data_IF_117501112253
#
_entry.id   IF_117501112253
#
_cell.length_a   1.000
_cell.length_b   1.000
_cell.length_c   1.000
_cell.angle_alpha   90.00
_cell.angle_beta   90.00
_cell.angle_gamma   90.00
#
_symmetry.space_group_name_H-M   'P 1'
#
loop_
_entity.id
_entity.type
_entity.pdbx_description
1 polymer ?
#
# COMPACT_ATOMS: atom_id res chain seq x y z
N UNK A 1 1.10 8.13 20.44
CA UNK A 1 1.47 8.67 19.03
C UNK A 1 1.75 10.80 18.69
N UNK A 2 0.37 11.16 19.15
CA UNK A 2 0.42 12.64 19.20
C UNK A 2 1.19 13.32 19.74
N UNK A 3 1.59 12.46 21.23
CA UNK A 3 2.51 13.19 22.36
C UNK A 3 3.81 13.50 22.15
N UNK A 4 3.99 12.48 21.87
CA UNK A 4 5.70 12.09 21.09
C UNK A 4 6.37 11.93 20.40
N UNK A 5 5.64 11.80 19.11
CA UNK A 5 5.97 11.43 17.76
C UNK A 5 5.85 12.94 16.88
N UNK A 6 4.49 13.33 17.06
CA UNK A 6 3.98 14.27 16.31
C UNK A 6 4.92 15.42 17.08
N UNK A 7 4.14 15.87 18.39
CA UNK A 7 5.21 16.83 19.27
C UNK A 7 6.41 16.88 19.08
N UNK A 8 7.13 15.67 18.75
CA UNK A 8 8.79 16.09 18.32
C UNK A 8 9.00 16.00 16.71
N UNK A 9 7.92 16.50 15.77
CA UNK A 9 8.21 16.96 14.49
C UNK A 9 8.84 15.25 13.58
N UNK A 10 8.26 14.44 14.54
CA UNK A 10 9.39 13.05 13.63
C UNK A 10 7.86 12.80 12.96
N UNK A 11 8.76 12.70 11.37
CA UNK A 11 7.99 12.16 10.07
C UNK A 11 7.98 10.45 10.46
N UNK A 12 6.65 10.18 9.98
CA UNK A 12 6.33 8.53 10.00
C UNK A 12 5.70 8.47 8.53
N UNK A 13 6.22 8.03 7.65
CA UNK A 13 5.31 7.39 6.26
C UNK A 13 4.30 6.24 6.29
N UNK A 14 4.87 5.53 7.07
CA UNK A 14 3.64 4.53 7.02
C UNK A 14 4.03 3.55 8.77
N UNK A 15 2.81 2.53 8.98
CA UNK A 15 3.27 1.84 10.03
C UNK A 15 2.46 0.14 9.97
N UNK A 16 3.42 -0.82 10.05
CA UNK A 16 2.90 -1.91 9.71
C UNK A 16 3.23 -2.20 11.17
N UNK A 17 1.51 -2.59 11.68
CA UNK A 17 1.33 -3.53 13.09
C UNK A 17 1.82 -5.06 12.04
N UNK A 18 2.44 -5.73 13.11
CA UNK A 18 2.16 -7.52 12.65
C UNK A 18 1.86 -8.00 14.31
N UNK A 19 0.53 -8.36 14.44
CA UNK A 19 -0.03 -8.98 15.41
C UNK A 19 -0.97 -9.97 15.04
N UNK A 20 -0.19 -11.26 16.53
CA UNK A 20 -0.75 -12.84 16.36
C UNK A 20 -0.26 -12.80 14.29
N UNK A 21 1.26 -13.42 14.74
CA UNK A 21 1.87 -13.84 13.45
C UNK A 21 2.77 -14.91 13.72
N UNK A 22 2.91 -16.11 13.33
CA UNK A 22 3.01 -17.01 13.60
C UNK A 22 2.95 -18.67 12.64
N UNK A 23 1.53 -18.32 12.42
CA UNK A 23 1.16 -19.52 11.96
C UNK A 23 0.80 -20.58 12.57
N UNK A 24 0.69 -21.95 11.65
CA UNK A 24 0.43 -23.26 12.18
C UNK A 24 0.60 -24.32 10.80
N UNK A 25 0.92 -25.22 11.20
CA UNK A 25 0.42 -26.52 10.37
C UNK A 25 -1.03 -26.73 10.15
N UNK A 26 -1.42 -26.28 9.02
CA UNK A 26 -2.68 -26.53 8.44
C UNK A 26 -3.99 -25.43 8.34
N UNK A 27 -3.26 -24.41 8.11
CA UNK A 27 -3.99 -22.68 8.29
C UNK A 27 -3.44 -22.53 6.73
N UNK A 28 -4.26 -21.84 6.01
CA UNK A 28 -4.22 -21.34 4.41
C UNK A 28 -2.78 -20.25 4.63
N UNK A 29 -1.70 -20.47 3.98
CA UNK A 29 -0.81 -19.93 3.67
C UNK A 29 -0.66 -18.57 2.94
N UNK A 30 -1.51 -17.84 3.79
CA UNK A 30 -1.76 -15.89 3.36
C UNK A 30 -1.80 -15.31 4.49
N UNK A 31 -2.08 -14.19 4.47
CA UNK A 31 -1.69 -12.99 5.31
C UNK A 31 -3.39 -12.51 4.88
N UNK A 32 -3.58 -11.75 6.42
CA UNK A 32 -4.92 -10.77 6.56
C UNK A 32 -4.25 -9.49 6.90
N UNK A 33 -4.69 -8.58 5.82
CA UNK A 33 -4.31 -7.23 5.80
C UNK A 33 -5.15 -6.21 6.27
N UNK A 34 -5.71 -5.42 7.69
CA UNK A 34 -6.53 -4.64 8.17
C UNK A 34 -5.99 -3.20 7.51
N UNK A 35 -7.33 -2.40 6.34
CA UNK A 35 -6.51 -0.99 6.79
C UNK A 35 -8.48 -0.31 6.23
N UNK A 36 -8.53 0.75 7.45
CA UNK A 36 -9.77 0.89 7.62
C UNK A 36 -9.42 2.45 6.42
N UNK A 37 -10.69 3.07 5.94
CA UNK A 37 -11.10 4.54 5.73
C UNK A 37 -11.90 4.79 4.07
N UNK A 38 -11.78 5.90 4.06
CA UNK A 38 -12.39 6.07 2.63
C UNK A 38 -11.60 5.16 1.96
N UNK A 39 -11.53 4.97 0.49
CA UNK A 39 -11.29 4.78 -1.09
C UNK A 39 -9.82 5.19 -1.22
N UNK A 40 -10.05 6.44 -1.20
CA UNK A 40 -8.57 7.18 -1.37
C UNK A 40 -7.70 7.95 0.09
N UNK A 41 -8.11 7.10 1.13
CA UNK A 41 -7.31 7.49 2.78
C UNK A 41 -6.08 7.10 2.62
N UNK A 42 -5.02 7.61 3.04
CA UNK A 42 -3.66 7.53 3.52
C UNK A 42 -3.32 5.93 3.78
N UNK A 43 -4.03 5.31 4.61
CA UNK A 43 -4.47 4.16 4.72
C UNK A 43 -5.08 2.77 3.81
N UNK A 44 -5.61 3.16 2.90
CA UNK A 44 -6.11 2.21 2.00
C UNK A 44 -4.68 2.74 0.79
N UNK A 45 -4.28 3.74 0.26
CA UNK A 45 -2.84 4.17 -0.70
C UNK A 45 -1.97 3.18 -0.09
N UNK A 46 -1.85 3.25 1.24
CA UNK A 46 -0.49 1.92 2.14
C UNK A 46 -0.79 0.83 1.59
N UNK A 47 -2.11 0.11 2.43
CA UNK A 47 -2.47 -1.07 1.92
C UNK A 47 -2.31 -1.35 0.37
N UNK A 48 -2.55 -0.59 -0.49
CA UNK A 48 -2.71 -0.77 -1.76
C UNK A 48 -0.89 -1.05 -2.30
N UNK A 49 -0.27 -0.01 -1.84
CA UNK A 49 1.37 -0.20 -1.83
C UNK A 49 1.45 -0.84 -1.29
N UNK A 50 1.26 -1.65 -0.33
CA UNK A 50 1.76 -2.85 0.32
C UNK A 50 1.50 -4.41 -0.41
N UNK A 51 0.40 -4.48 -0.77
CA UNK A 51 -0.28 -5.35 -1.72
C UNK A 51 0.85 -5.61 -3.16
N UNK A 52 0.69 -4.28 -3.89
CA UNK A 52 1.65 -3.91 -4.82
C UNK A 52 3.47 -4.91 -4.79
N UNK A 53 3.83 -4.42 -3.49
CA UNK A 53 5.10 -5.03 -3.13
C UNK A 53 4.99 -6.64 -3.39
N UNK A 54 3.91 -6.88 -2.23
CA UNK A 54 3.51 -8.09 -2.35
C UNK A 54 3.51 -9.37 -3.62
N UNK A 55 3.03 -8.97 -4.59
CA UNK A 55 2.98 -9.21 -5.73
C UNK A 55 3.81 -9.31 -6.58
N UNK A 56 5.06 -8.48 -6.86
CA UNK A 56 6.57 -8.24 -6.88
C UNK A 56 7.60 -9.54 -6.37
N UNK A 57 7.38 -9.58 -4.78
CA UNK A 57 8.61 -10.46 -4.13
C UNK A 57 7.98 -11.51 -3.23
N UNK A 58 6.78 -11.56 -3.79
CA UNK A 58 6.25 -13.00 -3.06
C UNK A 58 4.58 -13.66 -3.33
N UNK A 59 4.75 -13.47 -4.55
CA UNK A 59 3.71 -14.31 -5.45
C UNK A 59 3.01 -15.16 -5.01
N UNK A 60 3.66 -16.05 -4.37
CA UNK A 60 2.97 -17.68 -4.04
C UNK A 60 2.84 -17.20 -2.75
N UNK A 61 2.32 -15.80 -1.79
CA UNK A 61 2.18 -15.77 -0.78
C UNK A 61 1.01 -14.92 -0.54
N UNK A 62 -0.45 -15.31 -1.07
CA UNK A 62 -1.71 -14.36 -1.28
C UNK A 62 -1.92 -13.84 -0.12
N UNK A 63 -1.88 -12.14 -0.32
CA UNK A 63 -2.39 -11.16 1.02
C UNK A 63 -4.29 -11.13 0.50
N UNK A 64 -4.82 -11.16 2.01
CA UNK A 64 -6.64 -11.00 1.86
C UNK A 64 -6.70 -9.29 2.39
N UNK A 65 -7.08 -8.26 1.95
CA UNK A 65 -7.05 -6.85 2.43
C UNK A 65 -8.38 -7.19 2.61
N UNK A 66 -8.55 -6.36 3.82
CA UNK A 66 -9.95 -6.41 4.62
C UNK A 66 -10.24 -4.71 4.96
N UNK A 67 -11.31 -3.77 4.28
CA UNK A 67 -11.35 -3.07 4.92
C UNK A 67 -12.18 -2.86 6.21
N UNK A 68 -11.11 -2.54 7.37
CA UNK A 68 -11.72 -2.60 8.90
C UNK A 68 -10.41 -2.42 9.56
N UNK A 69 -10.87 -1.61 10.34
CA UNK A 69 -9.40 -1.51 11.11
C UNK A 69 -8.59 -2.72 12.39
N UNK A 70 -9.32 -3.39 12.74
CA UNK A 70 -8.98 -5.36 13.25
C UNK A 70 -10.20 -5.51 12.96
N UNK A 71 -9.93 -7.00 13.36
CA UNK A 71 -11.31 -7.97 13.83
C UNK A 71 -12.33 -7.03 14.94
N UNK A 72 -13.29 -8.19 14.63
CA UNK A 72 -14.61 -7.79 15.26
C UNK A 72 -14.51 -7.89 17.12
N UNK A 73 -14.99 -6.55 17.75
CA UNK A 73 -14.38 -6.35 18.93
C UNK A 73 -12.83 -6.71 19.36
N UNK A 74 -12.24 -6.08 18.45
CA UNK A 74 -10.67 -6.05 18.81
C UNK A 74 -9.87 -5.15 18.41
N UNK A 75 -8.98 -4.46 19.07
CA UNK A 75 -8.00 -3.18 18.67
C UNK A 75 -6.65 -3.97 18.81
N UNK A 76 -5.69 -3.07 17.99
CA UNK A 76 -4.63 -3.16 17.96
C UNK A 76 -3.57 -1.51 17.85
N UNK A 77 -2.23 -1.65 18.08
CA UNK A 77 -1.66 -0.29 17.96
C UNK A 77 -1.75 0.53 16.99
N UNK A 78 -1.82 0.53 16.14
CA UNK A 78 -2.10 0.62 14.45
C UNK A 78 -3.46 2.17 14.71
N UNK A 79 -4.39 1.74 15.44
CA UNK A 79 -5.32 2.42 15.60
C UNK A 79 -5.01 4.41 16.39
N UNK A 80 -3.80 4.26 17.08
CA UNK A 80 -3.58 5.02 17.58
C UNK A 80 -2.81 5.91 16.09
N UNK A 81 -2.02 5.66 14.76
CA UNK A 81 -1.48 6.53 14.01
C UNK A 81 -2.81 6.34 13.19
N UNK A 82 -3.61 5.44 12.54
CA UNK A 82 -4.89 5.89 12.15
C UNK A 82 -5.86 7.07 13.01
N UNK A 83 -6.02 7.07 13.98
CA UNK A 83 -6.79 8.42 14.39
C UNK A 83 -5.76 9.62 14.11
N UNK A 84 -4.58 9.38 13.99
CA UNK A 84 -3.66 10.98 14.12
C UNK A 84 -3.40 10.84 12.29
N UNK A 85 -4.05 9.96 11.53
CA UNK A 85 -3.47 10.55 10.44
C UNK A 85 -2.72 9.92 9.68
N UNK A 86 -2.26 8.95 10.34
CA UNK A 86 -0.60 8.10 10.17
C UNK A 86 -1.07 7.13 8.84
N UNK A 87 -0.52 6.82 7.61
CA UNK A 87 -0.78 5.28 6.67
C UNK A 87 -0.89 4.43 7.91
N UNK A 88 -1.23 3.70 7.98
CA UNK A 88 -1.14 2.55 9.37
C UNK A 88 -1.90 1.39 8.57
N UNK A 89 -1.58 0.17 8.46
CA UNK A 89 -2.23 -1.51 8.79
C UNK A 89 -1.94 -1.93 9.49
N UNK A 90 -2.89 -2.99 9.72
CA UNK A 90 -2.51 -4.55 10.65
C UNK A 90 -2.62 -5.25 9.60
N UNK A 91 -1.53 -6.21 9.71
CA UNK A 91 -1.19 -7.61 9.47
C UNK A 91 -1.07 -8.87 10.52
N UNK A 92 -2.03 -10.08 10.05
CA UNK A 92 -2.09 -11.07 10.83
C UNK A 92 -1.99 -12.32 10.38
N UNK A 93 -2.03 -13.98 10.92
CA UNK A 93 -1.88 -14.44 10.25
C UNK A 93 -3.65 -14.86 9.81
N UNK A 94 -3.78 -15.69 8.89
CA UNK A 94 -4.99 -16.48 7.93
C UNK A 94 -6.19 -16.61 8.75
N UNK A 95 -5.11 -17.95 9.92
CA UNK A 95 -6.83 -17.91 10.79
C UNK A 95 -5.82 -18.21 12.23
N UNK A 96 -6.46 -17.62 13.59
CA UNK A 96 -5.92 -17.33 14.75
C UNK A 96 -6.26 -18.83 15.65
N UNK A 97 -6.02 -19.12 16.33
CA UNK A 97 -6.24 -20.19 17.11
C UNK A 97 -6.36 -19.39 18.92
N UNK A 98 -7.56 -19.36 19.02
CA UNK A 98 -8.03 -18.82 19.97
C UNK A 98 -7.72 -19.55 21.50
N UNK A 99 -7.14 -20.84 20.91
CA UNK A 99 -6.71 -21.44 22.95
C UNK A 99 -5.29 -20.90 22.71
N UNK A 100 -4.75 -20.70 21.84
CA UNK A 100 -3.18 -20.14 21.89
C UNK A 100 -3.22 -18.60 22.44
N UNK A 101 -4.18 -18.04 22.10
CA UNK A 101 -4.42 -16.50 22.63
C UNK A 101 -4.24 -16.28 23.91
N UNK A 102 -2.93 -15.65 24.63
CA UNK A 102 -2.88 -15.15 26.18
C UNK A 102 -2.81 -16.69 26.94
N UNK A 103 -2.46 -17.60 25.80
CA UNK A 103 -2.18 -19.30 26.87
C UNK A 103 -1.02 -19.43 26.90
N UNK A 104 -0.46 -20.37 28.21
CA UNK A 104 0.99 -20.42 28.54
C UNK A 104 1.44 -21.52 27.34
N UNK A 105 0.68 -22.44 26.62
CA UNK A 105 1.12 -22.81 25.72
C UNK A 105 0.90 -21.91 24.58
N UNK A 106 1.04 -20.72 23.85
CA UNK A 106 2.25 -19.94 23.17
C UNK A 106 3.35 -19.99 22.77
N UNK A 107 4.13 -21.14 22.51
CA UNK A 107 5.53 -20.96 22.45
C UNK A 107 5.97 -21.33 20.97
N UNK A 108 7.21 -21.42 21.08
CA UNK A 108 8.22 -20.84 19.61
C UNK A 108 7.91 -22.46 19.38
N UNK A 109 7.70 -23.48 19.80
CA UNK A 109 7.57 -24.54 19.02
C UNK A 109 6.46 -25.09 18.61
N UNK A 110 5.29 -24.08 18.77
CA UNK A 110 3.83 -24.01 17.67
C UNK A 110 4.26 -23.05 16.76
N UNK A 111 5.06 -22.13 16.08
CA UNK A 111 5.12 -21.67 15.18
C UNK A 111 5.76 -22.59 13.82
N UNK A 112 4.70 -21.87 13.02
CA UNK A 112 5.09 -22.50 11.51
C UNK A 112 5.86 -21.17 11.33
N UNK A 113 7.20 -21.87 11.04
CA UNK A 113 8.84 -20.86 10.41
C UNK A 113 8.39 -20.87 9.03
N UNK A 114 7.95 -21.31 8.33
CA UNK A 114 7.89 -21.02 6.83
C UNK A 114 7.00 -19.88 6.79
N UNK A 115 5.78 -19.78 7.43
CA UNK A 115 5.03 -19.18 7.66
C UNK A 115 5.37 -17.59 7.75
N UNK A 116 5.86 -17.84 8.96
CA UNK A 116 6.63 -16.48 9.94
C UNK A 116 7.77 -16.04 8.80
N UNK A 117 8.62 -17.00 7.75
CA UNK A 117 9.21 -16.35 6.81
C UNK A 117 9.11 -15.50 5.72
N UNK A 118 7.57 -16.01 5.57
CA UNK A 118 7.11 -15.37 4.48
C UNK A 118 6.59 -13.92 4.34
N UNK A 119 5.88 -14.01 5.86
CA UNK A 119 5.71 -12.53 6.30
C UNK A 119 6.77 -11.41 6.86
N UNK A 120 7.70 -12.12 7.18
CA UNK A 120 9.01 -11.54 7.40
C UNK A 120 9.46 -11.02 6.20
N UNK A 121 9.57 -11.94 4.97
CA UNK A 121 10.13 -11.20 3.86
C UNK A 121 9.10 -10.42 2.67
N UNK A 122 8.00 -10.83 3.01
CA UNK A 122 7.09 -9.07 2.68
C UNK A 122 7.37 -8.04 3.17
N UNK A 123 7.01 -7.92 4.90
CA UNK A 123 7.61 -7.29 5.69
C UNK A 123 8.97 -6.33 4.99
N UNK A 124 10.21 -7.22 4.80
CA UNK A 124 11.08 -6.61 4.41
C UNK A 124 11.25 -5.79 3.31
N UNK A 125 10.47 -6.96 2.19
CA UNK A 125 10.65 -5.91 0.93
C UNK A 125 10.29 -4.61 0.93
N UNK A 126 8.60 -4.82 2.08
CA UNK A 126 7.90 -3.02 1.92
C UNK A 126 8.73 -2.14 2.29
N UNK A 127 9.30 -2.71 3.55
CA UNK A 127 10.59 -1.82 4.23
C UNK A 127 11.92 -1.16 3.09
N UNK A 128 12.36 -2.43 2.89
CA UNK A 128 13.67 -1.55 2.16
C UNK A 128 13.05 -0.81 0.39
N UNK A 129 12.12 -0.81 0.11
CA UNK A 129 11.48 -0.61 -1.14
C UNK A 129 11.10 0.97 -0.43
N UNK A 130 10.61 0.91 0.66
CA UNK A 130 10.20 2.42 1.54
C UNK A 130 11.50 3.30 1.75
N UNK A 131 12.80 2.58 1.94
CA UNK A 131 13.80 2.69 2.60
C UNK A 131 14.36 3.73 1.09
N UNK A 132 14.41 2.88 0.58
CA UNK A 132 15.62 2.96 -0.80
C UNK A 132 15.10 3.42 -1.73
N UNK A 133 13.21 3.63 -1.80
CA UNK A 133 12.68 4.35 -2.91
C UNK A 133 13.01 5.63 -3.00
N UNK A 134 12.63 6.81 -4.11
CA UNK A 134 12.88 7.84 -3.82
C UNK A 134 11.78 8.43 -3.58
N UNK A 135 11.52 10.19 -3.16
CA UNK A 135 10.72 10.68 -2.22
C UNK A 135 9.54 10.90 -3.33
N UNK A 136 8.59 10.39 -2.17
CA UNK A 136 6.91 10.37 -2.73
C UNK A 136 6.65 11.64 -3.79
N UNK A 137 6.16 11.62 -5.29
CA UNK A 137 6.06 12.43 -6.06
C UNK A 137 4.66 13.54 -5.28
N UNK A 138 5.01 14.80 -5.60
CA UNK A 138 3.40 15.51 -5.77
C UNK A 138 2.14 14.74 -6.93
N UNK A 139 1.19 15.39 -6.11
CA UNK A 139 0.27 14.38 -7.62
C UNK A 139 -0.25 15.44 -8.66
N UNK A 140 -0.05 14.78 -9.75
CA UNK A 140 -0.37 15.63 -11.19
C UNK A 140 -1.18 16.40 -11.17
N UNK A 141 -1.63 17.61 -12.26
CA UNK A 141 -2.21 18.14 -12.08
C UNK A 141 -3.07 16.88 -13.58
N UNK A 142 -4.70 17.16 -13.30
CA UNK A 142 -5.03 15.92 -14.71
C UNK A 142 -6.30 16.90 -14.65
N UNK A 143 -6.30 17.42 -16.55
CA UNK A 143 -7.21 17.36 -17.36
C UNK A 143 -8.26 16.58 -17.92
N UNK A 144 -9.63 16.92 -18.61
CA UNK A 144 -10.32 16.15 -19.58
C UNK A 144 -9.94 16.82 -20.79
N UNK A 145 -9.82 15.86 -21.81
CA UNK A 145 -9.44 16.18 -23.10
C UNK A 145 -10.64 15.94 -23.94
N UNK A 146 -11.00 16.65 -25.06
CA UNK A 146 -12.09 16.26 -26.03
C UNK A 146 -12.49 14.93 -26.24
N UNK A 147 -11.45 14.28 -26.31
CA UNK A 147 -12.02 12.34 -26.50
C UNK A 147 -12.53 12.18 -25.07
N UNK A 148 -13.28 11.61 -25.22
CA UNK A 148 -14.20 11.12 -24.09
C UNK A 148 -13.78 9.88 -23.35
N UNK A 149 -13.23 9.77 -21.90
CA UNK A 149 -12.16 8.60 -21.56
C UNK A 149 -10.60 9.00 -22.00
N UNK A 150 -10.15 9.89 -22.20
CA UNK A 150 -9.34 10.29 -22.19
C UNK A 150 -8.56 12.04 -21.45
N UNK A 151 -7.18 11.36 -20.88
CA UNK A 151 -7.26 12.63 -19.40
C UNK A 151 -5.68 13.07 -20.23
N UNK A 152 -5.18 14.50 -19.68
CA UNK A 152 -4.25 14.70 -19.98
C UNK A 152 -3.63 14.85 -18.29
N UNK A 153 -2.63 14.39 -18.41
CA UNK A 153 -1.44 14.47 -16.86
C UNK A 153 -0.40 15.32 -17.15
N UNK A 154 -0.13 16.21 -16.25
CA UNK A 154 0.98 17.32 -16.31
C UNK A 154 1.68 17.38 -14.66
N UNK A 155 2.89 17.54 -14.49
CA UNK A 155 3.61 17.25 -13.27
C UNK A 155 5.18 17.73 -13.91
N UNK A 156 5.97 18.07 -12.85
CA UNK A 156 7.08 18.63 -13.07
C UNK A 156 8.07 17.25 -12.38
N UNK A 157 8.84 17.00 -14.14
CA UNK A 157 9.85 15.97 -13.62
C UNK A 157 10.88 16.14 -12.53
N UNK A 158 11.75 15.07 -11.79
CA UNK A 158 12.52 14.98 -11.42
C UNK A 158 13.71 14.70 -12.14
N UNK A 159 14.81 15.21 -12.19
CA UNK A 159 16.11 14.83 -13.32
C UNK A 159 16.63 13.65 -12.41
N UNK A 160 16.45 13.53 -11.32
CA UNK A 160 16.96 12.13 -10.77
C UNK A 160 16.37 11.03 -10.47
N UNK A 161 15.05 11.06 -11.06
CA UNK A 161 14.19 9.84 -11.23
C UNK A 161 14.34 9.07 -12.66
N UNK A 162 14.88 7.74 -12.62
CA UNK A 162 15.09 7.23 -13.46
C UNK A 162 13.33 6.91 -14.53
N UNK A 163 12.46 7.74 -13.99
CA UNK A 163 10.90 7.38 -14.69
C UNK A 163 10.04 7.19 -13.33
N UNK A 164 8.61 7.22 -13.97
CA UNK A 164 7.56 7.04 -12.82
C UNK A 164 6.46 5.76 -13.42
N UNK A 165 5.92 5.31 -12.67
CA UNK A 165 5.05 4.57 -12.66
C UNK A 165 3.68 5.05 -12.07
N UNK A 166 2.31 5.32 -13.43
CA UNK A 166 0.85 5.76 -13.28
C UNK A 166 0.05 4.83 -12.84
N UNK A 167 -0.23 5.10 -11.93
CA UNK A 167 -1.56 4.21 -11.42
C UNK A 167 -3.17 4.84 -12.04
N UNK A 168 -3.40 4.65 -12.78
CA UNK A 168 -5.02 4.71 -12.83
C UNK A 168 -6.04 3.83 -12.53
N UNK A 169 -6.57 3.61 -10.94
CA UNK A 169 -7.77 2.51 -11.62
C UNK A 169 -8.93 3.51 -10.84
N UNK A 170 -10.10 2.58 -11.44
CA UNK A 170 -11.55 2.98 -10.95
C UNK A 170 -11.79 2.99 -9.17
N UNK A 171 -12.17 4.08 -9.47
CA UNK A 171 -12.87 4.16 -7.52
C UNK A 171 -13.79 3.20 -6.99
N UNK A 172 -13.11 2.37 -5.49
CA UNK A 172 -13.66 1.17 -4.82
C UNK A 172 -12.57 0.21 -5.53
N UNK A 173 -11.70 0.40 -6.35
CA UNK A 173 -10.46 -0.59 -6.67
C UNK A 173 -9.82 -0.94 -5.44
N UNK A 174 -9.66 -2.26 -4.88
CA UNK A 174 -8.83 -2.68 -3.36
C UNK A 174 -7.03 -2.59 -4.55
N UNK A 175 -6.94 -2.77 -5.13
CA UNK A 175 -5.62 -3.28 -6.31
C UNK A 175 -5.30 -2.19 -7.06
N UNK A 176 -4.03 -2.29 -7.11
CA UNK A 176 -3.61 -1.39 -8.25
C UNK A 176 -3.92 -2.15 -9.69
N UNK A 177 -4.77 -1.46 -10.75
CA UNK A 177 -4.31 -2.18 -11.61
C UNK A 177 -3.02 -2.12 -12.69
N UNK A 178 -2.69 -2.97 -13.58
CA UNK A 178 -1.31 -3.24 -14.51
C UNK A 178 -0.88 -1.41 -14.93
N UNK A 179 0.44 -1.25 -14.03
CA UNK A 179 0.71 0.42 -13.96
C UNK A 179 1.30 0.78 -15.17
N UNK A 180 1.21 2.11 -15.78
CA UNK A 180 2.04 2.32 -16.79
C UNK A 180 3.48 3.37 -16.48
N UNK A 181 4.32 2.59 -17.42
CA UNK A 181 5.96 2.99 -16.74
C UNK A 181 6.16 3.79 -18.22
N UNK A 182 6.61 5.40 -17.29
CA UNK A 182 7.48 6.13 -18.26
C UNK A 182 8.53 6.65 -18.04
N UNK A 183 9.78 6.31 -19.11
CA UNK A 183 10.80 7.04 -18.73
C UNK A 183 10.72 8.41 -18.44
N UNK A 184 12.23 9.01 -17.46
CA UNK A 184 12.11 10.28 -17.19
C UNK A 184 12.74 11.24 -18.53
N UNK A 185 12.84 11.11 -19.55
CA UNK A 185 12.60 11.79 -20.83
C UNK A 185 11.60 11.87 -21.58
N UNK A 186 10.67 11.21 -21.14
CA UNK A 186 9.13 11.06 -21.24
C UNK A 186 7.92 11.41 -20.70
N UNK A 187 8.33 12.01 -19.34
CA UNK A 187 7.87 12.14 -18.42
C UNK A 187 7.35 13.68 -18.18
N UNK A 188 6.23 14.43 -17.44
CA UNK A 188 5.93 15.51 -17.55
C UNK A 188 4.30 15.55 -18.09
N UNK A 189 4.42 15.08 -18.83
CA UNK A 189 2.90 15.72 -20.16
C UNK A 189 2.64 14.16 -20.63
N UNK A 190 1.60 13.66 -20.34
CA UNK A 190 1.20 12.28 -20.34
C UNK A 190 -0.50 12.10 -20.70
N UNK A 191 -0.31 11.78 -22.01
CA UNK A 191 -1.92 11.32 -22.20
C UNK A 191 -2.22 9.88 -21.55
N UNK A 192 -3.59 9.83 -20.63
CA UNK A 192 -4.28 8.40 -20.35
C UNK A 192 -5.31 8.69 -21.48
N UNK A 193 -5.20 7.57 -22.36
CA UNK A 193 -6.07 7.02 -23.22
C UNK A 193 -6.94 5.66 -23.32
N UNK A 194 -8.20 5.55 -23.77
CA UNK A 194 -8.72 4.11 -23.87
C UNK A 194 -9.27 3.57 -21.86
N UNK A 195 -9.39 4.76 -21.25
CA UNK A 195 -10.38 4.70 -20.24
C UNK A 195 -11.84 4.41 -20.19
N UNK A 196 -12.51 3.75 -19.33
CA UNK A 196 -14.24 3.92 -20.14
C UNK A 196 -14.91 5.10 -19.54
N UNK A 197 -15.48 5.21 -20.46
CA UNK A 197 -16.69 6.56 -20.27
C UNK A 197 -17.25 6.67 -19.34
N UNK A 198 -17.86 7.62 -18.65
CA UNK A 198 -18.50 7.19 -17.81
C UNK A 198 -17.99 6.60 -16.03
N UNK A 199 -16.67 6.39 -15.86
CA UNK A 199 -16.27 5.73 -15.11
C UNK A 199 -15.17 6.96 -14.12
N UNK A 200 -15.34 6.75 -13.03
CA UNK A 200 -14.58 7.83 -11.98
C UNK A 200 -13.49 7.19 -11.72
N UNK A 201 -12.23 7.88 -11.82
CA UNK A 201 -10.75 7.31 -11.34
C UNK A 201 -10.24 8.07 -10.46
N UNK A 202 -8.99 7.21 -9.75
CA UNK A 202 -7.97 7.41 -9.33
C UNK A 202 -6.63 7.54 -9.77
N UNK A 203 -6.36 8.66 -9.86
CA UNK A 203 -4.59 8.36 -10.69
C UNK A 203 -4.00 9.32 -9.36
N UNK A 204 -2.76 8.50 -9.83
CA UNK A 204 -1.56 9.03 -9.16
C UNK A 204 -0.40 8.56 -9.62
N UNK A 205 0.96 9.02 -9.85
CA UNK A 205 2.39 8.73 -9.76
C UNK A 205 3.18 8.23 -8.52
N UNK A 206 3.78 7.49 -9.07
CA UNK A 206 5.00 7.31 -8.29
C UNK A 206 6.48 7.41 -8.72
N UNK A 207 7.55 7.74 -8.35
CA UNK A 207 8.96 7.68 -8.61
C UNK A 207 9.58 6.69 -8.68
N UNK A 208 10.55 6.39 -9.77
CA UNK A 208 11.70 5.09 -9.65
C UNK A 208 13.03 5.62 -10.05
N UNK A 209 13.58 5.09 -8.88
CA UNK A 209 15.35 5.60 -8.97
C UNK A 209 15.85 4.54 -9.79
N UNK A 210 17.29 4.48 -9.90
CA UNK A 210 18.06 4.21 -10.92
C UNK A 210 18.04 2.39 -10.44
N UNK A 211 17.95 2.22 -9.49
CA UNK A 211 17.87 0.74 -9.49
C UNK A 211 16.06 -0.38 -9.56
N UNK A 212 15.57 0.41 -10.07
CA UNK A 212 13.88 0.40 -10.10
C UNK A 212 13.36 0.16 -8.64
N UNK A 213 13.72 0.53 -7.95
CA UNK A 213 12.34 0.94 -6.45
C UNK A 213 11.79 1.88 -6.68
N UNK A 214 10.21 1.49 -6.52
CA UNK A 214 9.43 2.51 -6.60
C UNK A 214 8.85 3.18 -5.18
N UNK A 215 8.72 4.88 -5.47
CA UNK A 215 7.99 5.45 -4.07
C UNK A 215 7.01 4.96 -4.06
N UNK A 216 6.25 5.54 -2.81
CA UNK A 216 4.79 5.40 -2.73
C UNK A 216 4.35 6.99 -3.72
N UNK A 217 3.12 5.96 -4.08
CA UNK A 217 2.44 7.35 -5.26
C UNK A 217 1.90 8.36 -4.69
N UNK A 218 2.13 8.97 -5.44
CA UNK A 218 1.35 10.73 -5.17
C UNK A 218 -0.02 10.55 -4.22
N UNK A 219 -1.15 11.68 -3.46
CA UNK A 219 -1.50 11.18 -3.24
C UNK A 219 -2.79 11.28 -4.63
N UNK A 220 -4.04 10.59 -4.28
CA UNK A 220 -4.77 9.99 -5.63
C UNK A 220 -5.63 11.48 -5.86
N UNK A 221 -5.35 11.76 -7.39
CA UNK A 221 -6.58 12.70 -8.12
C UNK A 221 -7.80 12.50 -8.44
N UNK A 222 -8.61 12.42 -8.45
CA UNK A 222 -9.61 12.02 -8.74
C UNK A 222 -10.65 12.90 -10.12
N UNK A 223 -10.37 12.26 -10.89
CA UNK A 223 -11.21 12.26 -12.25
C UNK A 223 -12.41 11.86 -12.45
N UNK A 224 -13.00 12.79 -13.02
CA UNK A 224 -14.29 12.23 -13.06
C UNK A 224 -14.50 12.22 -15.11
N UNK A 225 -15.85 12.09 -15.72
CA UNK A 225 -15.84 12.26 -17.21
C UNK A 225 -16.74 13.46 -17.16
#
# INVERSE_FOLDING_TARGET
VQNVMIRNNVQIDGVINNDTIGGRVGIPQTVRMFAEGTDTSPHREFARYYRYINGLYNPEFPLTFINALDREGRWGDQREFVNAGIPAIRITESQEDPSLLNSITDTYEKIDYSYLAKVTRLNLAVVANFAGAPARPEPPSVAAMAIPGSFIMTWIPDRFLAGYAISYRPVGSDDYPPLRFVNSNEAGHIALTDLVPGTTYAVSIAGIDANGRISMFSPEVIVSP
#
